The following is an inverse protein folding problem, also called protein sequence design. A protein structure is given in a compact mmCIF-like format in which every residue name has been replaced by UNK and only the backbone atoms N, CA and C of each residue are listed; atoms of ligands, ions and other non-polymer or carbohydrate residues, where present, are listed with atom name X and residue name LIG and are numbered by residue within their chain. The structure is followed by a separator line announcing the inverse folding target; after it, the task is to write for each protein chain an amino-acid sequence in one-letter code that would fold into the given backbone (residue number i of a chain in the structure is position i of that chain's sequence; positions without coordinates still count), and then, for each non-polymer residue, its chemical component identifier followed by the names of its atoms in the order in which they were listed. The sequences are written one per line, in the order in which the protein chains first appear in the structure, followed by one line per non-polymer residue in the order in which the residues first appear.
data_IF_982363361479
#
_entry.id   IF_982363361479
#
_cell.length_a   1.000
_cell.length_b   1.000
_cell.length_c   1.000
_cell.angle_alpha   90.00
_cell.angle_beta   90.00
_cell.angle_gamma   90.00
#
_symmetry.space_group_name_H-M   'P 1'
#
loop_
_entity.id
_entity.type
_entity.pdbx_description
1 polymer ?
#
# COMPACT_ATOMS: atom_id res chain seq x y z
N UNK A 1 -25.74 -2.54 -8.57
CA UNK A 1 -24.51 -2.57 -8.57
C UNK A 1 -23.85 -1.95 -7.29
N UNK A 2 -22.59 -2.99 -6.80
CA UNK A 2 -22.26 -2.17 -5.35
C UNK A 2 -21.76 -0.56 -5.07
N UNK A 3 -21.74 0.11 -4.54
CA UNK A 3 -21.24 1.40 -4.03
C UNK A 3 -19.42 1.53 -4.85
N UNK A 4 -18.56 0.32 -4.68
CA UNK A 4 -17.29 -0.11 -5.26
C UNK A 4 -16.96 0.02 -6.93
N UNK A 5 -18.47 0.02 -7.39
CA UNK A 5 -18.60 -0.48 -8.97
C UNK A 5 -18.84 1.05 -9.63
N UNK A 6 -19.62 1.92 -8.79
CA UNK A 6 -20.28 2.92 -9.54
C UNK A 6 -19.44 4.35 -8.65
N UNK A 7 -18.34 3.75 -8.63
CA UNK A 7 -16.91 4.98 -8.33
C UNK A 7 -17.38 5.61 -6.86
N UNK A 8 -18.50 5.17 -6.56
CA UNK A 8 -18.72 6.50 -5.57
C UNK A 8 -17.50 5.76 -4.10
N UNK A 9 -17.38 7.27 -3.18
CA UNK A 9 -16.41 7.46 -2.15
C UNK A 9 -17.21 7.02 -0.86
N UNK A 10 -17.52 5.89 -0.25
CA UNK A 10 -17.94 5.94 1.18
C UNK A 10 -16.76 5.73 1.55
N UNK A 11 -16.78 5.65 2.80
CA UNK A 11 -16.54 4.84 4.02
C UNK A 11 -16.31 3.37 4.09
N UNK A 12 -16.89 2.97 3.38
CA UNK A 12 -16.51 1.78 2.89
C UNK A 12 -15.36 1.20 1.86
N UNK A 13 -15.71 1.97 0.95
CA UNK A 13 -14.76 1.83 -0.49
C UNK A 13 -13.24 2.30 0.24
N UNK A 14 -13.03 3.35 0.80
CA UNK A 14 -11.94 4.08 1.56
C UNK A 14 -11.24 3.14 2.48
N UNK A 15 -11.91 2.10 3.34
CA UNK A 15 -11.51 1.53 4.54
C UNK A 15 -11.02 0.30 3.20
N UNK A 16 -11.38 -0.19 2.01
CA UNK A 16 -10.99 -1.73 1.14
C UNK A 16 -10.36 -1.12 0.70
N UNK A 17 -9.94 0.48 -0.16
CA UNK A 17 -8.53 0.41 -0.86
C UNK A 17 -7.20 0.72 -0.01
N UNK A 18 -7.74 1.68 1.44
CA UNK A 18 -6.36 1.56 2.16
C UNK A 18 -5.87 -0.29 2.95
N UNK A 19 -6.80 -1.19 2.83
CA UNK A 19 -6.03 -2.56 3.15
C UNK A 19 -5.78 -3.45 1.82
N UNK A 20 -5.85 -3.19 0.69
CA UNK A 20 -5.41 -3.01 -0.65
C UNK A 20 -3.96 -2.17 -0.59
N UNK A 21 -3.53 -1.17 -0.07
CA UNK A 21 -2.42 -0.31 0.06
C UNK A 21 -1.67 -0.55 0.71
N UNK A 22 -1.90 -1.35 2.24
CA UNK A 22 -0.92 -1.97 3.12
C UNK A 22 -0.53 -3.27 2.38
N UNK A 23 -1.37 -4.08 1.57
CA UNK A 23 -0.96 -5.31 1.35
C UNK A 23 0.08 -5.24 -0.01
N UNK A 24 -0.57 -4.24 -1.47
CA UNK A 24 0.34 -3.94 -2.24
C UNK A 24 1.86 -3.30 -2.18
N UNK A 25 1.67 -2.25 -0.81
CA UNK A 25 3.01 -1.55 0.04
C UNK A 25 3.51 -2.54 0.32
N UNK A 26 3.11 -3.33 1.14
CA UNK A 26 3.79 -4.94 1.73
C UNK A 26 4.89 -5.03 0.81
N UNK A 27 4.05 -5.90 -0.34
CA UNK A 27 4.68 -6.32 -1.66
C UNK A 27 5.31 -5.63 -2.07
N UNK A 28 5.58 -4.83 -2.52
CA UNK A 28 6.51 -3.68 -3.11
C UNK A 28 7.51 -3.18 -2.59
N UNK A 29 7.38 -3.44 -1.26
CA UNK A 29 8.23 -2.94 -0.30
C UNK A 29 9.17 -3.89 0.16
N UNK A 30 8.72 -5.59 0.32
CA UNK A 30 9.39 -6.64 0.45
C UNK A 30 10.73 -6.75 -1.06
N UNK A 31 10.06 -6.72 -2.22
CA UNK A 31 10.73 -7.30 -3.70
C UNK A 31 11.56 -5.72 -3.52
N UNK A 32 11.25 -4.41 -3.09
CA UNK A 32 12.73 -3.25 -2.92
C UNK A 32 13.22 -3.49 -1.99
N UNK A 33 13.15 -3.73 -0.99
CA UNK A 33 14.14 -4.44 0.33
C UNK A 33 15.28 -5.54 -0.13
N UNK A 34 14.70 -6.39 -1.02
CA UNK A 34 15.56 -7.52 -1.68
C UNK A 34 16.66 -6.90 -2.92
N UNK A 35 15.78 -6.10 -3.60
CA UNK A 35 16.90 -5.38 -4.77
C UNK A 35 17.82 -4.67 -3.74
N UNK A 36 17.50 -3.47 -2.92
CA UNK A 36 18.14 -2.71 -2.34
C UNK A 36 19.34 -3.30 -1.17
N UNK A 37 19.09 -3.67 -0.18
CA UNK A 37 19.78 -4.66 0.83
C UNK A 37 19.60 -5.84 1.00
N UNK A 38 19.31 -6.68 -0.32
CA UNK A 38 19.18 -8.24 -0.17
C UNK A 38 20.89 -8.84 -0.35
N UNK A 39 21.72 -7.95 -0.83
CA UNK A 39 23.06 -8.40 -0.89
C UNK A 39 24.14 -8.16 0.21
N UNK A 40 23.98 -7.42 1.48
CA UNK A 40 24.07 -7.06 2.09
C UNK A 40 23.12 -8.04 3.81
N UNK A 41 22.37 -7.62 4.12
CA UNK A 41 21.09 -8.18 4.82
C UNK A 41 20.98 -9.93 4.67
N UNK A 42 21.03 -10.41 3.25
CA UNK A 42 19.97 -11.53 2.70
C UNK A 42 18.97 -11.20 2.56
N UNK A 43 18.45 -12.11 1.90
CA UNK A 43 17.16 -11.99 0.94
C UNK A 43 15.82 -11.71 2.03
N UNK A 44 15.83 -13.13 3.08
CA UNK A 44 14.62 -12.87 4.21
C UNK A 44 14.68 -11.42 5.01
N UNK A 45 15.78 -11.32 5.64
CA UNK A 45 15.57 -9.94 6.65
C UNK A 45 15.16 -9.04 5.29
N UNK A 46 15.80 -8.77 4.44
CA UNK A 46 16.13 -7.54 3.03
C UNK A 46 14.53 -7.77 3.30
N UNK A 47 13.59 -8.59 2.64
CA UNK A 47 12.07 -9.17 2.28
C UNK A 47 11.28 -8.39 3.45
N UNK A 48 11.85 -9.02 4.90
CA UNK A 48 10.56 -8.39 6.15
C UNK A 48 11.04 -6.90 6.33
N UNK A 49 12.42 -6.41 6.14
CA UNK A 49 12.22 -4.92 6.33
C UNK A 49 11.17 -4.44 5.32
N UNK A 50 11.56 -4.63 3.93
CA UNK A 50 10.76 -4.22 3.20
C UNK A 50 9.75 -4.00 3.11
N UNK A 51 9.40 -5.56 3.88
CA UNK A 51 7.78 -5.83 3.59
C UNK A 51 6.95 -4.99 5.20
N UNK A 52 7.47 -4.62 6.18
CA UNK A 52 7.11 -3.99 7.02
C UNK A 52 7.26 -2.46 6.87
N UNK A 53 8.11 -1.96 5.96
CA UNK A 53 8.23 -0.37 5.82
C UNK A 53 7.62 0.06 4.66
N UNK A 54 7.76 -0.43 3.62
CA UNK A 54 6.70 -0.27 2.70
C UNK A 54 5.34 0.36 2.42
N UNK A 55 4.46 -0.28 3.45
CA UNK A 55 3.27 -0.01 3.85
C UNK A 55 3.42 1.49 4.31
N UNK A 56 4.26 2.26 5.06
CA UNK A 56 4.28 3.77 5.31
C UNK A 56 4.57 4.61 4.28
N UNK A 57 4.93 3.99 3.18
CA UNK A 57 4.87 4.92 1.63
C UNK A 57 3.21 4.73 1.29
N UNK A 58 3.05 3.43 1.00
CA UNK A 58 1.87 3.43 0.22
C UNK A 58 0.49 3.77 0.87
N UNK A 59 0.35 3.79 2.38
CA UNK A 59 -0.85 3.66 3.01
C UNK A 59 -1.17 5.59 3.32
N UNK A 60 -0.19 6.55 3.70
CA UNK A 60 -0.19 7.85 3.39
C UNK A 60 -0.57 8.31 2.13
N UNK A 61 0.32 7.69 0.74
CA UNK A 61 -0.60 8.19 -0.33
C UNK A 61 -1.52 8.04 -0.76
N UNK A 62 -1.98 6.76 -0.60
CA UNK A 62 -3.68 6.57 -0.99
C UNK A 62 -4.70 6.66 -0.23
N UNK A 63 -4.10 7.52 1.20
CA UNK A 63 -5.09 8.51 1.83
C UNK A 63 -5.01 9.59 1.91
N UNK A 64 -4.12 10.23 0.89
CA UNK A 64 -4.16 11.55 -0.02
C UNK A 64 -4.72 11.86 -1.07
N UNK A 65 -4.91 10.67 -1.88
CA UNK A 65 -5.13 9.55 -3.04
C UNK A 65 -6.77 10.07 -2.62
N UNK A 66 -7.45 9.28 -1.76
CA UNK A 66 -8.70 8.96 -1.68
C UNK A 66 -9.27 10.43 -1.46
N UNK A 67 -8.65 11.09 -0.34
CA UNK A 67 -9.21 12.39 0.36
C UNK A 67 -9.32 13.76 -1.08
N UNK A 68 -8.10 13.70 -1.87
CA UNK A 68 -8.64 14.48 -3.79
C UNK A 68 -9.48 13.67 -4.33
N UNK A 69 -9.81 12.96 -4.29
CA UNK A 69 -10.91 12.08 -4.52
C UNK A 69 -12.16 12.62 -4.10
N UNK A 70 -12.19 12.69 -3.07
CA UNK A 70 -13.28 12.89 -2.58
C UNK A 70 -13.90 14.74 -2.78
N UNK A 71 -13.23 15.44 -3.67
CA UNK A 71 -13.17 16.79 -3.67
C UNK A 71 -13.86 17.26 -5.45
N UNK A 72 -12.99 15.95 -5.61
CA UNK A 72 -13.51 15.96 -7.23
C UNK A 72 -14.74 15.64 -7.78
#
# INVERSE_FOLDING_TARGET
MNALMTGEITLVTCIIWYVIALIVGAIGGAVGGIVVGGKDLGNDLAAMMGGFFGPIAAAPGVLLGLIILMFI
#
